data_IF_498709807132
#
_entry.id   IF_498709807132
#
_cell.length_a   1.000
_cell.length_b   1.000
_cell.length_c   1.000
_cell.angle_alpha   90.00
_cell.angle_beta   90.00
_cell.angle_gamma   90.00
#
_symmetry.space_group_name_H-M   'P 1'
#
loop_
_entity.id
_entity.type
_entity.pdbx_description
1 polymer ?
#
# COMPACT_ATOMS: atom_id res chain seq x y z
N UNK A 1 18.31 29.59 -1.07
CA UNK A 1 17.98 30.07 -2.28
C UNK A 1 18.27 28.88 -3.59
N UNK A 2 19.54 27.77 -2.79
CA UNK A 2 19.97 26.97 -3.78
C UNK A 2 18.10 26.09 -4.35
N UNK A 3 17.58 25.58 -2.86
CA UNK A 3 16.60 24.85 -3.10
C UNK A 3 15.75 25.42 -4.43
N UNK A 4 15.30 27.27 -3.67
CA UNK A 4 14.36 28.00 -4.57
C UNK A 4 14.36 27.98 -6.08
N UNK A 5 16.13 27.54 -6.62
CA UNK A 5 15.92 27.71 -7.98
C UNK A 5 15.91 26.10 -8.28
N UNK A 6 16.06 25.84 -7.64
CA UNK A 6 15.86 24.01 -8.25
C UNK A 6 14.55 24.16 -8.25
N UNK A 7 13.85 24.35 -7.71
CA UNK A 7 12.07 24.24 -7.69
C UNK A 7 12.12 24.76 -8.96
N UNK A 8 12.38 25.53 -9.12
CA UNK A 8 11.78 27.11 -10.70
C UNK A 8 12.67 26.58 -11.30
N UNK A 9 13.48 25.63 -11.65
CA UNK A 9 14.08 24.89 -12.67
C UNK A 9 13.16 23.93 -13.26
N UNK A 10 12.52 22.91 -12.28
CA UNK A 10 11.89 22.04 -12.24
C UNK A 10 10.46 22.23 -12.64
N UNK A 11 10.16 22.92 -12.45
CA UNK A 11 8.85 23.86 -12.35
C UNK A 11 9.06 24.52 -14.30
N UNK A 12 9.88 25.08 -14.45
CA UNK A 12 10.09 25.03 -16.15
C UNK A 12 10.08 23.84 -16.85
N UNK A 13 10.65 22.60 -16.45
CA UNK A 13 11.37 21.57 -17.16
C UNK A 13 9.64 20.87 -17.51
N UNK A 14 8.35 21.08 -16.62
CA UNK A 14 7.05 20.53 -16.11
C UNK A 14 6.30 21.34 -17.26
N UNK A 15 6.77 22.57 -17.51
CA UNK A 15 5.71 23.45 -18.42
C UNK A 15 6.12 23.45 -19.81
N UNK A 16 7.14 22.91 -19.80
CA UNK A 16 7.66 22.43 -21.60
C UNK A 16 8.21 21.01 -21.54
N UNK A 17 7.24 20.38 -20.67
CA UNK A 17 6.95 18.88 -20.78
C UNK A 17 6.99 18.22 -22.34
N UNK A 18 6.27 19.11 -23.51
CA UNK A 18 6.22 18.83 -24.87
C UNK A 18 7.51 18.49 -25.42
N UNK A 19 8.52 19.06 -24.72
CA UNK A 19 9.65 19.72 -25.58
C UNK A 19 11.16 19.01 -24.76
N UNK A 20 10.75 18.85 -23.31
CA UNK A 20 11.84 18.73 -22.69
C UNK A 20 12.37 16.92 -23.40
N UNK A 21 13.56 16.68 -23.12
CA UNK A 21 14.03 15.29 -23.18
C UNK A 21 13.83 14.59 -21.61
N UNK A 22 14.24 13.71 -21.60
CA UNK A 22 14.06 12.56 -20.81
C UNK A 22 15.71 12.76 -20.07
N UNK A 23 16.70 12.89 -20.41
CA UNK A 23 17.59 13.82 -19.97
C UNK A 23 17.72 14.92 -19.31
N UNK A 24 16.63 16.19 -19.75
CA UNK A 24 16.74 17.19 -19.41
C UNK A 24 15.97 16.80 -17.93
N UNK A 25 14.66 16.23 -17.76
CA UNK A 25 14.29 15.92 -16.54
C UNK A 25 15.18 15.06 -15.79
N UNK A 26 15.40 13.77 -15.88
CA UNK A 26 16.43 13.81 -14.79
C UNK A 26 17.73 14.23 -14.31
N UNK A 27 18.50 15.28 -15.22
CA UNK A 27 18.92 16.56 -14.62
C UNK A 27 18.47 17.23 -13.20
N UNK A 28 16.95 18.11 -13.81
CA UNK A 28 16.02 18.96 -13.55
C UNK A 28 16.15 17.79 -11.99
N UNK A 29 15.18 16.83 -11.54
CA UNK A 29 15.10 16.17 -10.37
C UNK A 29 16.52 15.45 -9.89
N UNK A 30 17.51 15.46 -10.46
CA UNK A 30 18.54 15.02 -9.79
C UNK A 30 19.62 16.56 -9.12
N UNK A 31 19.39 17.50 -9.42
CA UNK A 31 19.57 18.87 -9.04
C UNK A 31 18.61 19.28 -8.02
N UNK A 32 17.56 18.99 -7.98
CA UNK A 32 15.85 18.95 -7.03
C UNK A 32 16.37 18.66 -5.80
N UNK A 33 16.97 17.20 -5.97
CA UNK A 33 17.29 15.79 -5.11
C UNK A 33 17.86 16.10 -4.22
N UNK A 34 19.29 16.94 -5.24
CA UNK A 34 20.78 17.74 -4.13
C UNK A 34 20.31 18.69 -3.57
N UNK A 35 19.87 19.88 -3.96
CA UNK A 35 19.49 20.70 -3.34
C UNK A 35 18.38 20.75 -1.79
N UNK A 36 17.39 19.83 -2.06
CA UNK A 36 16.48 19.22 -0.81
C UNK A 36 17.54 18.55 0.04
N UNK A 37 18.30 18.17 -0.24
CA UNK A 37 19.12 16.78 0.73
C UNK A 37 20.36 18.33 1.45
N UNK A 38 20.51 19.34 0.77
CA UNK A 38 21.36 20.44 1.19
C UNK A 38 20.74 21.27 2.72
N UNK A 39 19.45 21.60 2.07
CA UNK A 39 18.28 22.01 2.81
C UNK A 39 18.29 21.68 4.44
N UNK A 40 18.28 20.26 4.87
CA UNK A 40 17.44 19.59 5.61
C UNK A 40 18.88 19.12 6.26
N UNK A 41 20.35 19.12 6.28
CA UNK A 41 21.24 18.34 6.64
C UNK A 41 20.96 16.70 6.22
N UNK A 42 21.53 16.63 5.20
CA UNK A 42 22.19 14.98 4.61
C UNK A 42 22.25 13.92 5.60
N UNK A 43 22.85 14.28 6.84
CA UNK A 43 22.70 13.69 7.95
C UNK A 43 21.77 12.92 8.60
N UNK A 44 20.55 14.03 9.01
CA UNK A 44 19.50 13.50 9.29
C UNK A 44 18.58 12.23 8.26
N UNK A 45 18.45 12.89 7.04
CA UNK A 45 17.84 12.01 6.48
C UNK A 45 18.51 10.59 5.90
N UNK A 46 20.16 10.80 5.45
CA UNK A 46 20.92 9.04 6.14
C UNK A 46 20.92 8.75 7.39
N UNK A 47 20.54 9.05 8.80
CA UNK A 47 20.25 8.66 9.56
C UNK A 47 18.60 8.43 10.04
N UNK A 48 17.70 8.97 9.00
CA UNK A 48 16.41 7.92 9.28
C UNK A 48 16.27 7.04 8.32
N UNK A 49 17.37 6.83 7.14
CA UNK A 49 17.26 5.49 6.41
C UNK A 49 17.77 4.45 6.71
N UNK A 50 18.87 5.17 7.85
CA UNK A 50 19.59 3.75 8.49
C UNK A 50 18.98 3.22 9.53
N UNK A 51 17.85 4.02 10.49
CA UNK A 51 16.93 3.61 11.39
C UNK A 51 16.16 2.56 10.77
N UNK A 52 15.40 3.25 9.54
CA UNK A 52 14.33 2.48 8.91
C UNK A 52 14.80 1.09 8.33
N UNK A 53 16.49 0.65 7.50
CA UNK A 53 17.24 -0.30 7.65
C UNK A 53 16.98 -0.93 8.66
N UNK A 54 17.48 -0.57 10.18
CA UNK A 54 17.55 -0.89 11.39
C UNK A 54 16.10 -1.88 11.95
N UNK A 55 15.11 -1.24 11.64
CA UNK A 55 13.77 -1.55 12.16
C UNK A 55 13.59 -3.16 11.16
N UNK A 56 13.93 -2.67 10.09
CA UNK A 56 13.10 -3.99 8.78
C UNK A 56 14.43 -5.07 9.34
N UNK A 57 15.69 -4.92 9.75
CA UNK A 57 16.31 -6.09 10.34
C UNK A 57 15.56 -6.68 11.31
N UNK A 58 15.22 -5.36 12.00
CA UNK A 58 14.73 -6.29 13.36
C UNK A 58 13.42 -7.04 13.06
N UNK A 59 12.83 -6.02 12.38
CA UNK A 59 11.15 -6.77 11.78
C UNK A 59 11.61 -8.33 11.18
N UNK A 60 12.48 -8.65 10.42
CA UNK A 60 13.06 -10.05 9.75
C UNK A 60 13.34 -10.68 10.69
N UNK A 61 14.43 -10.55 11.53
CA UNK A 61 14.59 -11.41 12.77
C UNK A 61 13.10 -11.73 13.82
N UNK A 62 12.63 -10.90 13.90
CA UNK A 62 10.75 -11.23 14.95
C UNK A 62 9.99 -12.47 13.99
N UNK A 63 9.49 -11.93 12.92
CA UNK A 63 9.37 -13.02 11.83
C UNK A 63 9.75 -14.50 11.56
N UNK A 64 10.97 -14.54 11.39
CA UNK A 64 11.84 -16.02 11.66
C UNK A 64 11.58 -16.37 13.30
N UNK A 65 11.74 -15.43 13.65
CA UNK A 65 11.31 -16.38 15.20
C UNK A 65 10.08 -16.63 15.50
N UNK A 66 9.27 -16.27 14.99
CA UNK A 66 7.52 -16.22 15.50
C UNK A 66 6.70 -16.52 14.13
N UNK A 67 7.08 -17.40 12.98
CA UNK A 67 6.91 -17.56 11.86
C UNK A 67 5.61 -17.87 11.96
N UNK A 68 4.24 -18.15 12.95
CA UNK A 68 3.22 -18.55 13.30
C UNK A 68 2.43 -17.47 14.29
N UNK A 69 3.20 -15.98 13.99
CA UNK A 69 2.56 -14.78 14.25
C UNK A 69 1.33 -14.18 13.66
N UNK A 70 0.17 -13.88 14.18
CA UNK A 70 -0.68 -13.48 13.65
C UNK A 70 -0.91 -12.50 12.73
N UNK A 71 0.15 -11.41 13.14
CA UNK A 71 0.11 -9.99 11.88
C UNK A 71 1.58 -10.34 10.96
N UNK A 72 2.06 -11.53 11.49
CA UNK A 72 3.51 -12.22 10.16
C UNK A 72 3.19 -11.65 9.04
N UNK A 73 1.90 -12.25 8.54
CA UNK A 73 1.80 -12.32 7.06
C UNK A 73 1.24 -10.92 6.81
N UNK A 74 1.22 -10.16 7.44
CA UNK A 74 1.04 -8.39 6.75
C UNK A 74 2.49 -7.43 6.38
N UNK A 75 3.22 -8.08 7.47
CA UNK A 75 4.19 -7.48 7.40
C UNK A 75 5.51 -7.74 6.31
N UNK A 76 5.16 -9.25 5.75
CA UNK A 76 6.15 -9.32 4.63
C UNK A 76 5.69 -8.16 3.64
N UNK A 77 4.85 -7.94 3.20
CA UNK A 77 4.47 -6.81 1.64
C UNK A 77 5.42 -5.97 2.07
N UNK A 78 5.00 -5.21 3.85
CA UNK A 78 5.55 -4.07 4.20
C UNK A 78 7.35 -3.65 4.07
N UNK A 79 7.58 -5.24 4.57
CA UNK A 79 8.93 -5.09 4.13
C UNK A 79 9.68 -5.47 2.84
N UNK A 80 8.72 -5.56 1.86
CA UNK A 80 9.43 -5.65 0.37
C UNK A 80 9.88 -4.26 -0.02
N UNK A 81 8.41 -3.29 0.33
CA UNK A 81 7.95 -1.98 -0.06
C UNK A 81 9.07 -1.39 0.48
N UNK A 82 9.48 -1.16 1.90
CA UNK A 82 10.67 -0.97 2.72
C UNK A 82 11.80 -1.24 1.99
N UNK A 83 12.44 -2.50 1.28
CA UNK A 83 13.59 -2.56 1.07
C UNK A 83 13.47 -1.51 -0.54
N UNK A 84 12.60 -1.11 -1.05
CA UNK A 84 12.40 -0.75 -2.43
C UNK A 84 12.57 1.00 -2.06
N UNK A 85 11.84 1.29 -1.14
CA UNK A 85 11.44 2.92 -0.31
C UNK A 85 13.30 3.01 -0.13
N UNK A 86 14.31 2.14 0.76
CA UNK A 86 15.40 2.95 1.11
C UNK A 86 16.20 3.09 -0.25
N UNK A 87 16.34 2.34 -1.22
CA UNK A 87 16.94 2.52 -2.24
C UNK A 87 16.49 3.43 -3.31
N UNK A 88 15.92 3.74 -3.30
CA UNK A 88 14.83 5.51 -3.94
C UNK A 88 15.74 6.44 -3.62
N UNK A 89 15.91 7.33 -4.60
CA UNK A 89 16.86 8.20 -4.80
C UNK A 89 16.08 9.97 -4.23
N UNK A 90 14.81 9.26 -5.04
CA UNK A 90 14.05 10.97 -4.21
C UNK A 90 13.07 10.54 -3.12
N UNK A 91 13.14 10.14 -2.10
CA UNK A 91 12.45 9.80 -1.30
C UNK A 91 11.95 10.68 -0.52
N UNK A 92 11.29 11.13 -0.54
CA UNK A 92 10.68 12.36 0.79
C UNK A 92 10.56 12.20 1.94
N UNK A 93 10.88 13.08 2.68
CA UNK A 93 11.29 13.41 4.14
C UNK A 93 9.43 12.71 4.75
N UNK A 94 8.65 12.66 4.44
CA UNK A 94 7.48 12.42 5.14
C UNK A 94 7.13 10.92 4.18
N UNK A 95 7.26 10.52 3.03
CA UNK A 95 7.29 9.06 2.95
C UNK A 95 8.66 8.21 3.74
N UNK A 96 9.71 8.58 4.05
CA UNK A 96 10.26 7.64 5.10
C UNK A 96 9.87 7.99 6.46
N UNK A 97 9.74 9.00 6.94
CA UNK A 97 8.96 9.10 8.92
C UNK A 97 7.87 8.21 8.74
N UNK A 98 6.55 8.21 7.69
CA UNK A 98 5.87 7.55 7.47
C UNK A 98 5.93 5.87 7.08
N UNK A 99 6.75 5.14 6.54
CA UNK A 99 7.51 4.07 6.36
C UNK A 99 8.00 3.80 7.86
N UNK A 100 9.00 4.66 8.37
CA UNK A 100 9.71 4.19 9.60
C UNK A 100 8.75 3.96 10.83
N UNK A 101 7.75 5.20 11.08
CA UNK A 101 6.37 4.94 11.61
C UNK A 101 5.60 3.59 11.48
N UNK A 102 5.30 3.29 10.51
CA UNK A 102 4.28 2.38 10.35
C UNK A 102 4.87 0.77 10.72
N UNK A 103 6.00 1.07 10.47
CA UNK A 103 7.31 -0.42 10.50
C UNK A 103 7.31 -0.21 12.02
N UNK A 104 7.50 0.66 13.01
CA UNK A 104 7.61 0.99 14.49
C UNK A 104 6.41 0.18 15.18
N UNK A 105 5.43 0.87 14.64
CA UNK A 105 4.14 -0.11 15.43
C UNK A 105 3.89 -1.33 15.00
N UNK A 106 4.73 -2.06 14.07
CA UNK A 106 4.61 -3.14 13.38
C UNK A 106 5.17 -4.39 13.89
N UNK A 107 6.68 -3.74 13.91
CA UNK A 107 7.77 -4.24 15.13
C UNK A 107 7.14 -4.35 16.83
N UNK A 108 6.78 -3.15 17.25
CA UNK A 108 6.21 -3.20 18.89
C UNK A 108 4.89 -4.36 18.89
N UNK A 109 3.87 -4.12 18.12
CA UNK A 109 3.29 -5.44 17.97
C UNK A 109 3.39 -6.74 17.33
N UNK A 110 4.56 -7.60 17.15
CA UNK A 110 5.22 -8.22 16.73
C UNK A 110 6.23 -9.15 18.27
N UNK A 111 6.56 -8.26 18.96
CA UNK A 111 7.02 -8.43 20.09
C UNK A 111 5.84 -8.84 21.15
N UNK A 112 4.74 -8.40 21.02
CA UNK A 112 3.52 -8.96 22.15
C UNK A 112 3.40 -10.63 21.60
N UNK A 113 3.05 -11.16 22.51
CA UNK A 113 3.03 -12.35 21.98
C UNK A 113 1.28 -12.76 21.63
N UNK A 114 0.49 -11.97 22.14
CA UNK A 114 -1.04 -12.15 21.94
C UNK A 114 -1.47 -10.77 21.76
N UNK A 115 -1.17 -10.10 20.33
CA UNK A 115 -2.06 -8.73 20.27
C UNK A 115 -3.73 -8.79 19.91
N UNK A 116 -4.42 -7.64 20.75
CA UNK A 116 -5.58 -7.57 20.78
C UNK A 116 -6.59 -8.03 19.40
N UNK A 117 -7.71 -8.67 19.61
CA UNK A 117 -7.42 -8.99 17.74
C UNK A 117 -9.32 -8.88 18.40
N UNK A 118 -10.12 -7.71 17.29
CA UNK A 118 -10.98 -7.25 17.20
C UNK A 118 -11.76 -8.27 16.23
N UNK A 119 -13.19 -8.53 15.82
CA UNK A 119 -13.85 -9.59 14.85
C UNK A 119 -14.69 -8.51 14.49
N UNK A 120 -15.37 -8.15 13.44
CA UNK A 120 -16.92 -7.95 13.28
C UNK A 120 -17.71 -8.61 12.20
N UNK A 121 -18.49 -9.55 12.83
CA UNK A 121 -19.26 -10.89 12.91
C UNK A 121 -20.58 -10.36 11.75
N UNK A 122 -20.11 -9.33 11.34
CA UNK A 122 -21.45 -9.30 9.92
C UNK A 122 -20.90 -9.07 9.06
N UNK A 123 -18.96 -8.54 8.48
CA UNK A 123 -18.63 -8.16 7.50
C UNK A 123 -17.08 -9.12 7.40
N UNK A 124 -17.19 -9.93 8.46
CA UNK A 124 -15.80 -10.97 8.59
C UNK A 124 -14.90 -10.38 8.71
N UNK A 125 -14.60 -9.21 9.05
CA UNK A 125 -13.33 -8.12 8.97
C UNK A 125 -12.65 -8.37 10.69
N UNK A 126 -11.53 -8.38 10.75
CA UNK A 126 -10.54 -8.78 11.71
C UNK A 126 -9.85 -7.63 11.73
N UNK A 127 -9.35 -7.32 12.86
CA UNK A 127 -8.37 -6.11 13.05
C UNK A 127 -7.46 -6.61 14.37
N UNK A 128 -6.48 -6.76 14.08
CA UNK A 128 -5.07 -6.88 14.99
C UNK A 128 -4.09 -5.65 15.42
N UNK A 129 -4.80 -5.42 16.83
CA UNK A 129 -3.77 -4.07 17.59
C UNK A 129 -3.06 -4.13 18.44
N UNK A 130 -2.37 -3.24 18.65
CA UNK A 130 -1.27 -2.85 20.28
C UNK A 130 -2.47 -3.16 21.36
N UNK A 131 -2.12 -4.19 22.53
CA UNK A 131 -2.52 -4.71 23.81
C UNK A 131 -2.72 -2.72 24.05
N UNK A 132 -2.05 -1.40 23.92
CA UNK A 132 -1.73 -0.31 24.18
C UNK A 132 -3.35 0.16 23.72
N UNK A 133 -3.47 -0.41 22.50
CA UNK A 133 -5.08 0.34 21.80
C UNK A 133 -6.40 -0.02 22.64
N UNK A 134 -5.94 -1.23 23.32
CA UNK A 134 -6.97 -2.08 23.61
C UNK A 134 -7.61 -1.50 25.11
N UNK A 135 -6.74 -0.63 25.55
CA UNK A 135 -7.04 0.67 27.04
C UNK A 135 -8.34 1.44 26.25
N UNK A 136 -8.36 1.62 25.50
CA UNK A 136 -9.17 2.78 24.27
C UNK A 136 -10.08 2.61 23.17
N UNK A 137 -9.90 1.62 22.52
CA UNK A 137 -10.93 0.91 21.81
C UNK A 137 -11.56 -0.48 22.31
N UNK A 138 -12.69 -0.60 22.59
CA UNK A 138 -13.48 -1.35 23.04
C UNK A 138 -14.52 -2.42 22.10
N UNK A 139 -14.18 -1.94 20.85
CA UNK A 139 -15.65 -2.41 19.86
C UNK A 139 -14.81 -2.23 18.42
N UNK A 140 -15.14 -2.68 17.06
CA UNK A 140 -15.36 -2.30 16.07
C UNK A 140 -16.64 -2.01 15.59
N UNK A 141 -17.09 -1.04 14.41
CA UNK A 141 -18.08 -0.55 13.67
C UNK A 141 -17.55 -0.94 12.08
N UNK A 142 -17.89 -2.41 11.42
CA UNK A 142 -17.11 -2.05 10.44
C UNK A 142 -18.87 -1.89 9.21
N UNK A 143 -18.59 -1.24 8.09
CA UNK A 143 -19.57 -1.43 7.15
C UNK A 143 -19.19 -1.26 6.23
N UNK A 144 -19.80 -2.25 4.97
CA UNK A 144 -19.61 -2.25 3.32
C UNK A 144 -20.33 -0.71 2.91
N UNK A 145 -19.75 -0.15 2.40
CA UNK A 145 -20.27 1.46 1.75
C UNK A 145 -19.65 1.79 0.58
N UNK A 146 -20.99 1.90 -0.34
CA UNK A 146 -20.34 2.72 -1.65
C UNK A 146 -19.22 3.75 -1.35
N UNK A 147 -18.60 3.37 -2.51
CA UNK A 147 -17.93 4.66 -2.97
C UNK A 147 -18.11 6.20 -3.19
N UNK A 148 -17.52 7.00 -2.65
CA UNK A 148 -17.73 8.62 -3.02
C UNK A 148 -17.60 8.65 -4.36
N UNK A 149 -17.93 9.78 -4.94
CA UNK A 149 -17.44 10.38 -6.53
C UNK A 149 -16.03 10.79 -6.53
N UNK A 150 -15.56 10.79 -5.46
CA UNK A 150 -14.10 11.35 -5.51
C UNK A 150 -13.37 10.11 -5.38
N UNK A 151 -13.19 9.01 -4.21
CA UNK A 151 -12.85 7.65 -4.08
C UNK A 151 -12.79 6.90 -5.71
N UNK A 152 -13.94 7.11 -6.52
CA UNK A 152 -14.05 6.43 -7.13
C UNK A 152 -13.28 6.67 -8.82
N UNK A 153 -12.26 8.20 -8.95
CA UNK A 153 -11.04 8.36 -9.44
C UNK A 153 -10.52 7.43 -9.59
N UNK A 154 -10.06 6.48 -8.09
CA UNK A 154 -8.75 5.89 -7.96
C UNK A 154 -9.11 4.27 -8.71
N UNK A 155 -10.45 3.96 -8.81
CA UNK A 155 -10.52 2.95 -9.67
C UNK A 155 -10.69 2.47 -10.49
N UNK A 156 -10.63 3.63 -11.58
CA UNK A 156 -10.78 3.49 -13.05
C UNK A 156 -11.55 2.86 -13.36
N UNK A 157 -12.76 2.98 -12.79
CA UNK A 157 -14.06 2.08 -13.64
C UNK A 157 -14.16 0.86 -12.53
N UNK A 158 -13.33 0.04 -12.29
CA UNK A 158 -12.84 -1.27 -11.53
C UNK A 158 -14.18 -1.61 -10.71
N UNK A 159 -14.78 -2.88 -9.98
CA UNK A 159 -15.64 -2.40 -8.94
C UNK A 159 -15.14 -2.59 -7.64
N UNK A 160 -14.83 -1.66 -7.00
CA UNK A 160 -14.20 -1.77 -5.74
C UNK A 160 -14.94 -1.98 -4.66
N UNK A 161 -14.52 -2.86 -3.59
CA UNK A 161 -15.03 -3.08 -2.46
C UNK A 161 -14.39 -2.13 -1.16
N UNK A 162 -15.70 -0.96 -0.85
CA UNK A 162 -14.64 0.00 0.03
C UNK A 162 -15.64 -0.48 1.38
N UNK A 163 -14.87 -0.51 2.45
CA UNK A 163 -15.32 -0.25 3.76
C UNK A 163 -14.68 0.63 4.73
N UNK A 164 -15.88 0.77 5.69
CA UNK A 164 -15.91 1.67 6.42
C UNK A 164 -15.12 1.24 7.74
N UNK A 165 -14.18 1.25 8.52
CA UNK A 165 -13.99 0.71 9.60
C UNK A 165 -13.93 2.03 10.72
N UNK A 166 -14.14 1.77 12.03
CA UNK A 166 -14.39 2.66 13.36
C UNK A 166 -14.02 1.86 14.27
N UNK A 167 -13.30 2.34 15.33
CA UNK A 167 -13.15 1.98 16.57
C UNK A 167 -13.88 2.70 17.78
N UNK A 168 -14.32 2.14 18.31
CA UNK A 168 -15.11 2.18 19.10
C UNK A 168 -14.73 2.11 21.00
N UNK A 169 -15.30 3.13 21.69
CA UNK A 169 -14.71 3.77 22.79
C UNK A 169 -15.84 2.75 24.00
N UNK A 170 -15.48 3.16 25.37
CA UNK A 170 -16.45 2.28 26.14
C UNK A 170 -18.08 2.60 25.36
N UNK A 171 -18.34 3.97 25.11
CA UNK A 171 -19.93 4.43 24.78
C UNK A 171 -20.12 4.51 23.97
N UNK A 172 -19.05 3.72 22.71
CA UNK A 172 -19.74 3.68 21.26
C UNK A 172 -19.10 4.61 20.81
N UNK A 173 -18.72 5.69 21.51
CA UNK A 173 -18.40 6.82 20.12
C UNK A 173 -16.76 6.21 19.45
N UNK A 174 -17.03 7.20 18.34
CA UNK A 174 -15.48 6.76 17.31
C UNK A 174 -14.65 7.11 17.85
N UNK A 175 -13.54 6.46 17.69
CA UNK A 175 -11.71 6.40 18.15
C UNK A 175 -10.96 6.54 17.45
N UNK A 176 -9.85 7.04 17.04
CA UNK A 176 -9.07 6.98 15.97
C UNK A 176 -7.72 6.35 16.59
N UNK A 177 -6.94 5.17 15.74
CA UNK A 177 -5.76 4.76 15.90
C UNK A 177 -4.99 5.28 16.08
N UNK A 178 -3.52 5.31 17.88
CA UNK A 178 -2.53 6.18 17.84
C UNK A 178 -1.43 4.70 17.28
N UNK A 179 -1.49 3.72 16.57
CA UNK A 179 -0.75 3.10 16.31
C UNK A 179 -1.51 2.36 15.14
N UNK A 180 -0.26 1.98 13.67
CA UNK A 180 -1.20 1.01 12.98
C UNK A 180 -1.29 -0.52 13.42
N UNK A 181 -2.15 -1.10 12.77
CA UNK A 181 -2.84 -1.87 12.84
C UNK A 181 -2.84 -3.18 11.79
N UNK A 182 -3.36 -4.19 11.51
CA UNK A 182 -3.17 -5.02 10.53
C UNK A 182 -4.90 -5.28 10.67
N UNK A 183 -5.06 -5.33 9.35
CA UNK A 183 -6.54 -5.36 8.97
C UNK A 183 -6.64 -6.63 7.65
N UNK A 184 -7.60 -7.60 7.93
CA UNK A 184 -7.66 -8.51 7.11
C UNK A 184 -9.37 -8.56 6.57
N UNK A 185 -9.88 -8.60 5.51
CA UNK A 185 -10.81 -8.43 4.97
C UNK A 185 -11.02 -9.66 4.03
N UNK A 186 -12.37 -10.15 4.64
CA UNK A 186 -12.61 -11.51 3.50
C UNK A 186 -12.72 -11.15 2.45
N UNK A 187 -12.34 -12.00 1.65
CA UNK A 187 -12.61 -11.79 -0.17
C UNK A 187 -13.14 -12.75 -0.67
N UNK A 188 -13.46 -12.65 -1.98
CA UNK A 188 -14.76 -14.08 -2.30
C UNK A 188 -13.50 -15.05 -3.31
N UNK A 189 -14.16 -16.71 -3.17
CA UNK A 189 -13.19 -17.48 -3.27
C UNK A 189 -12.70 -17.07 -4.75
N UNK A 190 -11.43 -17.85 -5.24
CA UNK A 190 -10.79 -17.69 -6.33
C UNK A 190 -10.92 -16.78 -6.80
N UNK A 191 -11.26 -15.61 -6.22
CA UNK A 191 -10.61 -14.05 -6.67
C UNK A 191 -9.54 -13.76 -6.45
N UNK A 192 -8.57 -12.53 -6.96
CA UNK A 192 -7.41 -12.09 -7.07
C UNK A 192 -7.34 -10.54 -6.43
N UNK A 193 -7.20 -10.33 -5.56
CA UNK A 193 -7.28 -8.69 -5.47
C UNK A 193 -5.61 -8.01 -6.17
N UNK A 194 -6.00 -7.12 -6.77
CA UNK A 194 -5.14 -6.35 -7.86
C UNK A 194 -4.59 -4.99 -7.17
N UNK A 195 -5.13 -4.28 -6.01
CA UNK A 195 -4.37 -3.21 -5.50
C UNK A 195 -5.53 -3.36 -4.13
N UNK A 196 -4.87 -2.72 -3.11
CA UNK A 196 -5.50 -2.00 -2.08
C UNK A 196 -5.23 -0.85 -1.66
N UNK A 197 -6.42 0.03 -1.04
CA UNK A 197 -6.44 1.29 -1.11
C UNK A 197 -6.72 2.07 0.72
N UNK A 198 -5.62 3.03 1.16
CA UNK A 198 -6.24 3.85 1.87
C UNK A 198 -6.80 5.01 1.38
N UNK A 199 -8.02 5.31 1.95
CA UNK A 199 -8.67 6.54 1.42
C UNK A 199 -9.45 7.36 2.38
N UNK A 200 -8.12 7.98 2.86
CA UNK A 200 -8.32 9.29 3.82
C UNK A 200 -9.15 10.41 3.61
N UNK A 201 -10.14 10.80 4.78
CA UNK A 201 -11.09 12.54 4.33
C UNK A 201 -10.46 13.10 3.83
N UNK A 202 -10.71 13.69 2.91
CA UNK A 202 -10.25 15.06 2.35
C UNK A 202 -8.73 15.18 1.65
N UNK A 203 -8.21 13.87 1.67
CA UNK A 203 -6.98 13.57 1.06
C UNK A 203 -7.05 12.36 -0.05
N UNK A 204 -5.88 12.44 -0.86
CA UNK A 204 -5.48 11.67 -1.97
C UNK A 204 -5.35 10.15 -1.57
N UNK A 205 -6.00 9.05 -2.15
CA UNK A 205 -6.17 7.41 -1.67
C UNK A 205 -4.15 7.34 -1.70
N UNK A 206 -4.48 6.68 -0.70
CA UNK A 206 -2.72 5.85 -0.83
C UNK A 206 -2.66 4.65 -1.07
N UNK A 207 -2.14 3.77 -2.29
CA UNK A 207 -2.40 2.50 -2.71
C UNK A 207 -1.22 2.05 -1.56
N UNK A 208 -1.47 0.79 -0.75
CA UNK A 208 -0.93 0.19 0.47
C UNK A 208 -0.25 -1.48 -0.49
N UNK A 209 0.65 -1.97 0.39
CA UNK A 209 1.30 -3.00 0.28
C UNK A 209 0.19 -3.91 0.88
N UNK A 210 0.26 -5.18 -0.02
CA UNK A 210 -0.78 -5.82 1.19
C UNK A 210 -0.16 -7.69 0.62
N UNK A 211 -0.88 -8.53 1.41
CA UNK A 211 -0.94 -10.17 0.94
C UNK A 211 -2.14 -10.24 0.96
N UNK A 212 -2.14 -11.61 -0.11
CA UNK A 212 -3.61 -12.06 -0.02
C UNK A 212 -3.16 -13.71 0.29
N UNK A 213 -4.53 -14.07 1.21
CA UNK A 213 -4.44 -15.67 1.41
C UNK A 213 -5.91 -16.42 0.48
N UNK A 214 -6.04 -17.81 0.42
CA UNK A 214 -7.18 -18.17 -0.38
C UNK A 214 -8.65 -17.59 0.47
N UNK A 215 -8.75 -16.65 1.62
CA UNK A 215 -9.55 -16.25 1.67
C UNK A 215 -9.49 -14.65 2.23
N UNK A 216 -8.64 -14.14 2.33
CA UNK A 216 -8.64 -12.46 3.07
C UNK A 216 -7.45 -11.96 2.15
N UNK A 217 -7.67 -10.55 2.38
CA UNK A 217 -6.71 -9.55 2.22
C UNK A 217 -5.84 -9.27 3.35
N UNK A 218 -4.84 -8.96 3.82
CA UNK A 218 -4.09 -8.59 4.64
C UNK A 218 -3.33 -7.45 4.21
N UNK A 219 -3.55 -5.92 5.27
CA UNK A 219 -2.84 -5.26 5.22
C UNK A 219 -2.47 -4.04 6.50
N UNK A 220 -1.28 -3.55 6.22
CA UNK A 220 -1.45 -2.13 7.50
C UNK A 220 -2.20 -0.87 7.08
N UNK A 221 -2.94 -0.65 8.81
CA UNK A 221 -4.16 0.40 8.35
C UNK A 221 -3.00 1.17 9.63
N UNK A 222 -2.84 2.16 9.19
CA UNK A 222 -2.29 3.87 9.74
C UNK A 222 -3.42 4.57 10.71
N UNK A 223 -4.42 4.15 10.22
CA UNK A 223 -5.70 4.96 10.40
C UNK A 223 -7.01 4.54 10.89
N UNK A 224 -8.07 4.51 11.42
CA UNK A 224 -9.26 3.84 10.99
C UNK A 224 -10.20 5.10 9.62
N UNK A 225 -10.56 4.33 9.00
CA UNK A 225 -11.41 5.63 8.08
C UNK A 225 -11.90 4.24 7.07
N UNK A 226 -12.06 4.54 5.67
CA UNK A 226 -12.41 4.32 4.15
C UNK A 226 -11.37 3.05 3.81
N UNK A 227 -11.46 2.10 3.45
CA UNK A 227 -10.66 0.78 2.75
C UNK A 227 -10.90 0.93 1.84
N UNK A 228 -10.43 0.52 0.60
CA UNK A 228 -10.85 -0.11 -0.60
C UNK A 228 -10.37 -1.39 -1.32
N UNK A 229 -10.27 -2.49 -1.86
CA UNK A 229 -9.71 -3.28 -2.90
C UNK A 229 -10.16 -3.39 -4.36
N UNK A 230 -9.44 -3.58 -5.18
CA UNK A 230 -9.90 -4.07 -6.43
C UNK A 230 -9.64 -5.14 -6.82
N UNK A 231 -10.33 -6.42 -7.19
CA UNK A 231 -9.87 -7.48 -8.13
C UNK A 231 -9.04 -7.47 -9.60
N UNK A 232 -8.76 -8.57 -9.26
CA UNK A 232 -7.97 -8.56 -11.13
C UNK A 232 -9.35 -8.97 -12.06
N UNK A 233 -9.73 -8.06 -12.89
CA UNK A 233 -10.57 -8.21 -14.25
C UNK A 233 -10.37 -9.61 -14.35
N UNK A 234 -11.13 -10.34 -14.69
CA UNK A 234 -11.64 -12.04 -15.21
C UNK A 234 -10.91 -11.16 -16.75
N UNK A 235 -9.86 -11.93 -17.13
CA UNK A 235 -9.67 -11.96 -18.75
C UNK A 235 -10.33 -12.22 -19.57
N UNK A 236 -11.13 -11.32 -19.88
CA UNK A 236 -12.07 -11.66 -21.40
C UNK A 236 -11.45 -13.26 -22.11
N UNK A 237 -11.80 -13.88 -22.64
CA UNK A 237 -11.35 -14.97 -23.03
C UNK A 237 -11.22 -14.45 -24.45
N UNK A 238 -9.89 -14.34 -25.24
CA UNK A 238 -9.28 -13.79 -26.39
C UNK A 238 -9.66 -14.68 -27.06
N UNK A 239 -11.09 -14.01 -28.29
CA UNK A 239 -11.91 -14.69 -29.38
C UNK A 239 -10.72 -15.33 -30.53
N UNK A 240 -10.90 -16.90 -29.77
CA UNK A 240 -9.87 -17.90 -30.53
C UNK A 240 -9.79 -17.49 -32.16
N UNK A 241 -8.46 -17.07 -32.40
CA UNK A 241 -8.13 -16.63 -33.68
C UNK A 241 -8.41 -17.75 -34.90
N UNK A 242 -9.50 -17.26 -35.65
CA UNK A 242 -9.93 -18.37 -36.86
C UNK A 242 -8.79 -19.18 -37.25
N UNK A 243 -8.99 -20.66 -37.02
CA UNK A 243 -8.17 -21.67 -37.53
C UNK A 243 -8.27 -21.96 -38.68
N UNK A 244 -6.92 -21.08 -39.84
CA UNK A 244 -7.19 -20.75 -40.76
C UNK A 244 -7.35 -22.23 -41.32
N UNK A 245 -8.21 -22.98 -42.13
CA UNK A 245 -8.01 -23.99 -42.76
C UNK A 245 -6.96 -24.38 -43.96
N UNK A 246 -6.03 -24.92 -43.70
CA UNK A 246 -5.13 -25.72 -44.56
C UNK A 246 -6.10 -26.17 -45.99
N UNK A 247 -6.06 -25.70 -47.02
CA UNK A 247 -7.03 -26.53 -47.89
C UNK A 247 -5.76 -27.05 -48.77
N UNK A 248 -5.45 -28.53 -47.88
CA UNK A 248 -4.34 -29.19 -49.27
C UNK A 248 -5.04 -29.83 -50.27
N UNK A 249 -4.80 -28.82 -51.15
CA UNK A 249 -4.89 -29.20 -52.85
C UNK A 249 -3.72 -30.42 -53.24
N UNK A 250 -4.57 -31.61 -53.36
CA UNK A 250 -4.00 -32.75 -54.50
C UNK A 250 -3.98 -32.39 -55.64
N UNK A 251 -3.36 -32.17 -56.15
CA UNK A 251 -3.20 -32.85 -57.97
C UNK A 251 -3.40 -33.87 -58.14
N UNK A 252 -4.16 -33.42 -59.40
CA UNK A 252 -4.34 -35.09 -59.87
C UNK A 252 -2.75 -35.59 -60.70
N UNK A 253 -2.53 -36.99 -60.62
CA UNK A 253 -1.73 -37.42 -61.63
C UNK A 253 -2.32 -37.92 -62.73
N UNK A 254 -1.49 -37.34 -64.14
CA UNK A 254 -1.91 -37.87 -65.38
C UNK A 254 -0.97 -39.12 -65.71
N UNK A 255 -1.34 -40.13 -66.11
CA UNK A 255 -0.81 -41.00 -66.45
C UNK A 255 -1.61 -42.15 -67.53
#
# INVERSE_FOLDING_TARGET
EAFLKAIEAAEQVLKDHETSTQDQVNDRLNKLTEAHKALNGQEKFTEEKTELDRLTGEAQELLAAKPNHPSGSALAPLLEKNKVLVEKVDLSPEELATAKQSLKDLVALLKEDKPAVFSDSKTGVEVHFSNKEKTVIKGLKVERVQASAEEKKYFAGEDAHVFEIEGLDEKGQDVDLSYASIVKIPIEKDKKVKKVFFLPEGKEAVELAFEQTDSHVIFTAPHFTHYAFVYESAEKPQPAKPVEKVISSKEPAEG
#
